data_IF_818116001227
#
_entry.id   IF_818116001227
#
_cell.length_a   1.000
_cell.length_b   1.000
_cell.length_c   1.000
_cell.angle_alpha   90.00
_cell.angle_beta   90.00
_cell.angle_gamma   90.00
#
_symmetry.space_group_name_H-M   'P 1'
#
loop_
_entity.id
_entity.type
_entity.pdbx_description
1 polymer ?
#
# COMPACT_ATOMS: atom_id res chain seq x y z
N UNK A 1 -3.59 9.97 11.19
CA UNK A 1 -3.09 8.70 11.76
C UNK A 1 -2.04 8.12 11.62
N UNK A 2 -2.41 7.52 10.63
CA UNK A 2 -0.67 6.52 10.11
C UNK A 2 0.52 7.81 10.23
N UNK A 3 0.58 9.04 10.12
CA UNK A 3 1.72 10.23 10.43
C UNK A 3 1.88 10.02 11.82
N UNK A 4 0.89 10.50 12.63
CA UNK A 4 1.44 10.43 14.19
C UNK A 4 1.86 8.88 14.28
N UNK A 5 1.11 7.88 14.43
CA UNK A 5 1.83 6.64 14.37
C UNK A 5 3.52 6.28 14.37
N UNK A 6 3.73 6.72 12.81
CA UNK A 6 4.74 6.53 12.76
C UNK A 6 5.88 7.44 12.84
N UNK A 7 5.23 8.76 13.37
CA UNK A 7 5.84 9.81 14.32
C UNK A 7 6.05 9.06 15.73
N UNK A 8 5.23 8.71 16.31
CA UNK A 8 5.44 8.12 17.64
C UNK A 8 6.65 6.98 17.37
N UNK A 9 6.25 5.82 16.46
CA UNK A 9 7.60 4.93 16.29
C UNK A 9 8.68 4.92 16.39
N UNK A 10 9.28 6.51 14.97
CA UNK A 10 10.22 7.03 15.04
C UNK A 10 11.23 7.50 16.09
N UNK A 11 10.56 8.51 17.15
CA UNK A 11 10.89 9.07 18.49
C UNK A 11 11.23 7.74 19.55
N UNK A 12 10.40 6.47 19.21
CA UNK A 12 10.40 5.24 20.54
C UNK A 12 12.01 4.76 20.68
N UNK A 13 12.47 4.30 21.73
CA UNK A 13 13.62 3.60 21.90
C UNK A 13 13.77 2.43 21.13
N UNK A 14 12.66 1.46 20.90
CA UNK A 14 12.33 -0.14 20.96
C UNK A 14 10.77 0.39 19.43
N UNK A 15 11.48 1.55 18.43
CA UNK A 15 10.67 2.00 17.66
C UNK A 15 10.53 1.20 16.26
N UNK A 16 12.07 0.65 16.22
CA UNK A 16 12.57 0.26 15.13
C UNK A 16 11.76 -1.58 14.81
N UNK A 17 11.96 -2.26 16.35
CA UNK A 17 11.19 -3.70 16.84
C UNK A 17 9.50 -2.78 16.27
N UNK A 18 9.12 -2.06 16.85
CA UNK A 18 7.43 -2.03 16.47
C UNK A 18 7.25 -2.11 15.99
N UNK A 19 8.05 -1.07 14.58
CA UNK A 19 7.72 -1.37 12.98
C UNK A 19 7.82 -2.37 12.63
N UNK A 20 8.93 -3.15 13.12
CA UNK A 20 8.75 -4.38 12.55
C UNK A 20 7.49 -5.84 12.99
N UNK A 21 7.15 -5.71 13.51
CA UNK A 21 5.70 -5.68 14.46
C UNK A 21 4.66 -5.70 14.19
N UNK A 22 4.60 -4.35 13.78
CA UNK A 22 3.19 -3.71 12.75
C UNK A 22 3.17 -3.85 11.55
N UNK A 23 4.31 -4.44 10.85
CA UNK A 23 4.59 -4.35 9.05
C UNK A 23 4.39 -6.11 9.38
N UNK A 24 4.88 -7.04 10.54
CA UNK A 24 3.53 -8.66 10.84
C UNK A 24 2.90 -8.31 10.92
N UNK A 25 1.94 -7.28 11.48
CA UNK A 25 0.34 -7.89 11.35
C UNK A 25 -0.46 -7.52 9.98
N UNK A 26 0.48 -6.81 9.19
CA UNK A 26 0.05 -6.94 7.81
C UNK A 26 -0.50 -8.61 7.32
N UNK A 27 -1.61 -8.39 6.20
CA UNK A 27 -2.05 -10.06 6.06
C UNK A 27 -1.96 -10.08 4.36
N UNK A 28 -1.04 -10.37 4.07
CA UNK A 28 -0.59 -10.65 2.54
C UNK A 28 -1.71 -12.11 1.69
N UNK A 29 -2.66 -12.13 1.36
CA UNK A 29 -3.61 -13.34 0.72
C UNK A 29 -2.45 -13.91 -0.26
N UNK A 30 -1.49 -13.77 -0.90
CA UNK A 30 -1.19 -14.41 -1.91
C UNK A 30 0.20 -14.69 -2.00
N UNK A 31 1.06 -14.04 -0.51
CA UNK A 31 2.24 -14.63 -0.12
C UNK A 31 2.45 -15.18 0.58
N UNK A 32 3.15 -16.36 0.93
CA UNK A 32 3.76 -17.25 2.40
C UNK A 32 3.94 -16.12 3.17
N UNK A 33 3.06 -16.87 4.43
CA UNK A 33 2.42 -15.84 5.64
C UNK A 33 4.07 -15.22 6.07
N UNK A 34 4.05 -13.63 6.19
CA UNK A 34 5.39 -13.05 6.78
C UNK A 34 6.57 -13.34 8.06
N UNK A 35 5.54 -14.49 8.45
CA UNK A 35 5.73 -14.77 10.09
C UNK A 35 7.50 -15.39 10.40
N UNK A 36 8.42 -15.42 9.30
CA UNK A 36 9.51 -15.39 9.28
C UNK A 36 10.38 -14.18 8.55
N UNK A 37 9.87 -13.42 8.41
CA UNK A 37 10.53 -11.71 8.10
C UNK A 37 11.81 -11.60 9.23
N UNK A 38 12.79 -11.68 8.66
CA UNK A 38 13.91 -10.90 9.05
C UNK A 38 14.24 -9.73 9.84
N UNK A 39 14.64 -9.73 10.89
CA UNK A 39 14.32 -8.46 11.96
C UNK A 39 14.70 -7.16 10.81
N UNK A 40 14.18 -6.66 11.33
CA UNK A 40 14.67 -5.08 10.60
C UNK A 40 15.47 -4.26 11.31
N UNK A 41 16.57 -4.05 10.47
CA UNK A 41 18.13 -3.41 11.22
C UNK A 41 18.24 -1.75 10.82
N UNK A 42 17.67 -1.30 9.77
CA UNK A 42 17.22 0.02 9.78
C UNK A 42 15.84 0.34 9.01
N UNK A 43 15.12 1.37 8.82
CA UNK A 43 14.40 1.77 8.26
C UNK A 43 14.19 3.77 8.06
N UNK A 44 13.70 3.69 6.74
CA UNK A 44 13.69 5.31 6.54
C UNK A 44 12.17 5.50 6.61
N UNK A 45 11.55 6.38 6.86
CA UNK A 45 9.75 6.52 6.37
C UNK A 45 9.98 8.11 6.05
N UNK A 46 9.23 7.97 5.07
CA UNK A 46 8.80 9.05 4.03
C UNK A 46 7.23 8.78 3.70
N UNK A 47 6.30 10.06 4.34
CA UNK A 47 5.61 10.35 4.89
C UNK A 47 4.98 11.27 3.79
N UNK A 48 3.92 11.32 3.12
CA UNK A 48 3.07 12.34 1.89
C UNK A 48 4.15 12.59 0.78
N UNK A 49 4.61 11.79 0.60
CA UNK A 49 5.74 11.40 -0.53
C UNK A 49 4.85 11.23 -1.85
N UNK A 50 5.19 12.49 -2.53
CA UNK A 50 4.72 12.57 -4.27
C UNK A 50 5.34 11.77 -5.12
N UNK A 51 4.62 10.94 -5.57
CA UNK A 51 5.51 10.26 -7.39
C UNK A 51 5.34 10.84 -8.09
N UNK A 52 4.55 12.43 -8.80
CA UNK A 52 4.64 12.70 -9.99
C UNK A 52 3.07 12.03 -10.49
N UNK A 53 3.50 11.34 -11.88
CA UNK A 53 2.31 10.97 -12.59
C UNK A 53 2.47 9.00 -11.97
N UNK A 54 3.24 8.78 -11.11
CA UNK A 54 2.75 7.61 -9.99
C UNK A 54 1.67 7.75 -8.83
N UNK A 55 1.30 9.11 -8.78
CA UNK A 55 0.56 9.53 -7.61
C UNK A 55 0.99 9.80 -6.41
N UNK A 56 0.63 10.50 -5.60
CA UNK A 56 0.93 10.31 -3.70
C UNK A 56 0.92 8.77 -3.22
N UNK A 57 1.85 9.25 -1.77
CA UNK A 57 1.76 7.97 -1.06
C UNK A 57 1.62 8.18 0.35
N UNK A 58 0.53 7.94 0.73
CA UNK A 58 0.51 8.48 2.01
C UNK A 58 1.91 8.17 3.32
N UNK A 59 2.13 6.67 2.76
CA UNK A 59 4.14 6.62 3.14
C UNK A 59 4.60 5.82 2.26
N UNK A 60 5.69 5.83 2.07
CA UNK A 60 6.94 5.15 1.86
C UNK A 60 8.03 4.52 3.30
N UNK A 61 7.80 3.30 2.85
CA UNK A 61 8.82 2.99 3.97
C UNK A 61 9.94 2.43 3.56
N UNK A 62 11.25 2.35 3.81
CA UNK A 62 12.77 1.81 3.41
C UNK A 62 13.03 1.35 4.30
N UNK A 63 13.56 -0.41 4.00
CA UNK A 63 14.12 -1.20 4.97
C UNK A 63 15.11 -1.31 4.98
N UNK A 64 15.73 -1.74 5.51
CA UNK A 64 16.99 -2.94 5.65
C UNK A 64 17.33 -3.99 6.36
N UNK A 65 16.86 -4.92 5.62
CA UNK A 65 16.73 -6.62 6.43
C UNK A 65 18.41 -7.50 5.77
N UNK A 66 19.15 -7.21 6.77
CA UNK A 66 20.58 -8.25 6.63
C UNK A 66 20.99 -8.32 5.14
N UNK A 67 21.11 -6.94 4.95
CA UNK A 67 21.80 -6.84 3.01
C UNK A 67 20.34 -6.44 1.89
N UNK A 68 19.28 -7.09 2.79
CA UNK A 68 18.30 -7.39 1.51
C UNK A 68 17.54 -5.85 1.58
N UNK A 69 17.31 -4.86 0.85
CA UNK A 69 16.74 -3.65 1.27
C UNK A 69 15.02 -3.77 0.22
N UNK A 70 14.33 -3.63 1.16
CA UNK A 70 12.78 -3.95 1.36
C UNK A 70 12.32 -1.98 0.95
N UNK A 71 11.23 -2.12 0.34
CA UNK A 71 10.19 -0.57 -0.07
C UNK A 71 8.86 -1.56 0.65
N UNK A 72 7.90 -0.60 1.52
CA UNK A 72 7.12 -0.86 1.48
C UNK A 72 5.97 0.62 1.58
N UNK A 73 5.52 0.85 0.26
CA UNK A 73 4.04 2.05 0.20
C UNK A 73 2.77 1.15 0.76
N UNK A 74 2.50 2.60 1.04
CA UNK A 74 1.55 2.53 2.10
C UNK A 74 0.39 3.65 1.94
N UNK A 75 -0.69 2.77 1.63
CA UNK A 75 -1.89 3.77 1.09
C UNK A 75 -3.27 3.64 2.11
N UNK A 76 -3.30 4.35 2.67
CA UNK A 76 -4.47 4.01 3.85
C UNK A 76 -5.87 5.02 3.10
N UNK A 77 -6.97 4.17 3.38
CA UNK A 77 -8.64 4.83 3.38
C UNK A 77 -9.13 4.52 4.18
N UNK A 78 -9.62 5.74 4.55
CA UNK A 78 -11.05 6.13 5.76
C UNK A 78 -12.72 5.54 5.31
N UNK A 79 -13.03 5.49 6.49
CA UNK A 79 -14.46 5.18 6.03
C UNK A 79 -14.97 6.33 5.53
N UNK A 80 -15.35 6.76 4.19
CA UNK A 80 -16.64 7.21 4.31
C UNK A 80 -17.89 6.96 4.33
N UNK A 81 -18.92 7.85 4.72
CA UNK A 81 -20.55 7.71 4.92
C UNK A 81 -20.94 6.56 4.79
N UNK A 82 -20.61 5.59 3.73
CA UNK A 82 -21.02 4.78 2.99
C UNK A 82 -20.48 3.37 3.30
N UNK A 83 -21.22 2.18 3.23
CA UNK A 83 -21.15 1.04 3.79
C UNK A 83 -19.89 0.54 3.44
N UNK A 84 -18.94 0.07 4.80
CA UNK A 84 -17.72 -0.20 4.19
C UNK A 84 -16.95 -1.60 4.01
N UNK A 85 -17.96 -2.91 3.74
CA UNK A 85 -17.60 -4.29 2.96
C UNK A 85 -17.73 -4.19 1.51
N UNK A 86 -18.80 -3.57 1.31
CA UNK A 86 -19.15 -2.97 -0.34
C UNK A 86 -18.06 -2.05 -0.64
N UNK A 87 -17.49 -1.26 -0.12
CA UNK A 87 -16.38 -0.11 -0.72
C UNK A 87 -15.41 -0.81 -1.06
N UNK A 88 -14.59 -2.16 -0.55
CA UNK A 88 -13.39 -2.32 -0.96
C UNK A 88 -13.27 -3.07 -2.27
N UNK A 89 -14.24 -4.39 -2.12
CA UNK A 89 -14.96 -5.25 -3.47
C UNK A 89 -15.12 -4.21 -4.80
N UNK A 90 -15.86 -3.02 -4.47
CA UNK A 90 -16.55 -2.36 -5.47
C UNK A 90 -15.32 -1.53 -5.95
N UNK A 91 -14.48 -1.05 -5.22
CA UNK A 91 -13.26 -0.24 -5.21
C UNK A 91 -11.97 -1.50 -6.27
N UNK A 92 -12.32 -2.72 -6.03
CA UNK A 92 -11.57 -3.80 -6.53
C UNK A 92 -11.49 -4.16 -8.23
N UNK A 93 -13.54 -4.06 -7.87
CA UNK A 93 -14.04 -4.72 -9.09
C UNK A 93 -14.31 -3.21 -10.12
N UNK A 94 -14.31 -2.11 -9.99
CA UNK A 94 -13.66 -0.59 -10.40
C UNK A 94 -11.99 -1.00 -11.33
N UNK A 95 -11.06 -1.18 -10.52
CA UNK A 95 -9.87 -1.05 -11.05
C UNK A 95 -9.86 -2.12 -12.28
N UNK A 96 -10.27 -3.22 -11.48
CA UNK A 96 -10.18 -5.05 -12.83
C UNK A 96 -11.04 -4.49 -14.00
N UNK A 97 -11.98 -3.48 -14.03
CA UNK A 97 -13.07 -3.08 -14.79
C UNK A 97 -12.21 -1.68 -16.21
N UNK A 98 -11.55 -1.44 -14.97
CA UNK A 98 -10.84 0.08 -15.56
C UNK A 98 -9.93 -0.15 -16.66
N UNK A 99 -9.05 -0.98 -15.81
CA UNK A 99 -7.82 -1.58 -16.38
C UNK A 99 -8.64 -2.50 -17.62
N UNK A 100 -9.64 -3.73 -17.28
CA UNK A 100 -9.74 -4.69 -19.36
C UNK A 100 -10.39 -3.71 -20.03
N UNK A 101 -11.38 -2.61 -19.47
CA UNK A 101 -12.00 -1.96 -20.84
C UNK A 101 -11.70 -1.06 -21.56
N UNK A 102 -11.02 0.12 -21.01
CA UNK A 102 -10.71 1.76 -21.33
C UNK A 102 -9.21 1.32 -20.90
N UNK A 103 -8.23 1.17 -20.65
CA UNK A 103 -6.69 0.88 -20.25
C UNK A 103 -6.57 2.39 -18.89
N UNK A 104 -7.50 3.12 -18.56
CA UNK A 104 -7.52 4.02 -17.33
C UNK A 104 -7.10 3.41 -16.13
N UNK A 105 -6.03 3.57 -15.84
CA UNK A 105 -6.00 3.70 -13.98
C UNK A 105 -6.60 4.93 -13.94
N UNK A 106 -7.78 4.42 -13.09
CA UNK A 106 -8.30 5.67 -11.56
C UNK A 106 -7.23 5.58 -10.67
N UNK A 107 -8.24 7.15 -9.74
CA UNK A 107 -7.57 7.11 -8.57
C UNK A 107 -8.17 6.51 -7.42
N UNK A 108 -8.68 4.70 -7.80
CA UNK A 108 -9.00 4.09 -6.43
C UNK A 108 -7.43 3.49 -6.11
N UNK A 109 -7.80 2.95 -4.74
CA UNK A 109 -6.89 2.27 -4.04
C UNK A 109 -5.69 1.24 -4.69
N UNK A 110 -6.18 0.77 -5.40
CA UNK A 110 -5.71 -0.04 -6.37
C UNK A 110 -5.16 -0.02 -7.59
N UNK A 111 -5.71 1.13 -8.24
CA UNK A 111 -4.65 1.88 -9.22
C UNK A 111 -3.81 2.31 -8.73
N UNK A 112 -3.66 3.23 -7.47
CA UNK A 112 -2.47 3.63 -6.90
C UNK A 112 -1.49 2.87 -6.28
N UNK A 113 -1.73 2.07 -6.07
CA UNK A 113 -0.76 0.65 -5.44
C UNK A 113 0.07 0.25 -6.59
N UNK A 114 -1.08 0.00 -7.77
CA UNK A 114 -0.55 -0.77 -8.81
C UNK A 114 0.20 0.89 -10.29
N UNK A 115 0.48 1.69 -9.50
CA UNK A 115 1.46 2.49 -10.09
C UNK A 115 2.83 2.60 -9.80
N UNK A 116 2.66 2.63 -8.30
CA UNK A 116 3.88 2.01 -7.55
C UNK A 116 4.62 1.16 -8.10
N UNK A 117 3.95 0.09 -7.62
CA UNK A 117 4.61 -1.30 -8.41
C UNK A 117 5.13 -0.80 -9.29
N UNK A 118 4.64 -0.34 -10.93
CA UNK A 118 5.26 -0.03 -12.04
C UNK A 118 6.53 0.65 -11.89
N UNK A 119 6.13 1.90 -10.87
CA UNK A 119 7.59 2.40 -11.13
C UNK A 119 9.15 1.84 -10.20
N UNK A 120 8.25 1.26 -9.33
CA UNK A 120 9.25 0.55 -8.41
C UNK A 120 10.25 -0.79 -9.35
N UNK A 121 9.47 -1.57 -10.25
CA UNK A 121 9.72 -2.39 -10.85
C UNK A 121 10.41 -1.67 -12.24
N UNK A 122 10.54 -0.38 -12.88
CA UNK A 122 11.02 -0.15 -13.90
C UNK A 122 12.47 0.34 -13.15
N UNK A 123 12.33 0.99 -11.82
CA UNK A 123 14.03 1.37 -11.19
C UNK A 123 14.72 0.12 -10.86
N UNK A 124 14.00 -1.13 -10.82
CA UNK A 124 14.90 -2.00 -10.82
C UNK A 124 15.12 -2.81 -12.38
N UNK A 125 14.45 -2.42 -13.14
CA UNK A 125 14.86 -3.13 -14.53
C UNK A 125 15.84 -2.07 -15.36
N UNK A 126 15.80 -0.80 -15.03
CA UNK A 126 16.29 0.24 -16.08
C UNK A 126 17.28 1.58 -14.88
N UNK A 127 16.89 0.81 -14.21
CA UNK A 127 17.93 2.19 -13.29
C UNK A 127 16.72 3.26 -13.51
N UNK A 128 17.58 4.19 -11.64
CA UNK A 128 17.34 5.45 -11.75
C UNK A 128 17.21 6.52 -12.75
N UNK A 129 18.58 6.50 -13.58
CA UNK A 129 18.88 7.64 -14.42
C UNK A 129 18.14 7.63 -15.70
N UNK A 130 17.83 6.00 -16.38
CA UNK A 130 17.09 5.42 -16.96
C UNK A 130 15.49 6.37 -17.00
N UNK A 131 14.84 5.96 -15.91
CA UNK A 131 13.62 6.13 -15.69
C UNK A 131 13.30 7.81 -15.64
N UNK A 132 14.38 8.30 -15.09
CA UNK A 132 14.43 10.00 -15.00
C UNK A 132 14.18 10.22 -16.27
N UNK A 133 15.54 9.95 -17.37
CA UNK A 133 15.17 10.65 -18.35
C UNK A 133 14.22 10.10 -19.42
N UNK A 134 13.95 9.09 -19.45
CA UNK A 134 12.77 8.68 -20.80
C UNK A 134 11.21 8.78 -20.21
N UNK A 135 11.37 8.05 -18.42
CA UNK A 135 9.99 7.82 -18.10
C UNK A 135 9.68 6.42 -18.08
N UNK A 136 8.49 6.07 -17.96
CA UNK A 136 8.34 4.72 -18.32
C UNK A 136 6.85 5.06 -18.75
N UNK A 137 6.66 3.57 -20.21
CA UNK A 137 5.87 3.18 -21.13
C UNK A 137 4.83 2.44 -20.32
N UNK A 138 3.68 2.62 -20.33
CA UNK A 138 2.77 1.76 -19.34
C UNK A 138 1.68 1.78 -20.54
N UNK A 139 1.49 -0.11 -20.97
CA UNK A 139 0.51 -0.67 -21.80
C UNK A 139 -0.76 -0.15 -21.28
N UNK A 140 -1.88 -0.23 -22.17
CA UNK A 140 -3.08 0.70 -21.88
C UNK A 140 -3.16 1.88 -21.43
N UNK A 141 -2.33 2.72 -21.12
CA UNK A 141 -2.24 3.62 -19.83
C UNK A 141 -2.45 5.10 -20.50
N UNK A 142 -4.04 5.09 -21.02
CA UNK A 142 -4.75 6.79 -21.74
C UNK A 142 -5.67 7.14 -20.44
N UNK A 143 -4.58 7.42 -19.69
CA UNK A 143 -5.02 8.83 -18.64
C UNK A 143 -5.44 10.15 -18.94
N UNK A 144 -5.99 11.25 -18.57
CA UNK A 144 -6.88 12.73 -18.50
C UNK A 144 -5.89 13.24 -19.60
N UNK A 145 -4.47 13.04 -20.02
CA UNK A 145 -3.56 13.88 -20.68
C UNK A 145 -2.98 13.05 -21.99
N UNK A 146 -3.85 11.78 -22.38
CA UNK A 146 -3.24 11.22 -23.91
C UNK A 146 -1.63 10.79 -23.76
N UNK A 147 -0.86 10.77 -22.49
CA UNK A 147 0.61 10.12 -22.83
C UNK A 147 0.07 8.90 -21.92
N UNK A 148 0.78 8.14 -22.75
CA UNK A 148 1.51 6.62 -22.47
C UNK A 148 2.69 6.66 -21.75
N UNK A 149 3.37 8.01 -21.44
CA UNK A 149 4.72 7.51 -20.71
C UNK A 149 4.42 8.43 -19.54
N UNK A 150 4.57 7.94 -18.26
CA UNK A 150 5.14 8.63 -16.98
C UNK A 150 6.09 8.89 -16.67
N UNK A 151 6.08 9.76 -15.62
CA UNK A 151 7.16 10.89 -15.66
C UNK A 151 7.44 10.92 -13.98
N UNK A 152 8.69 11.20 -13.44
CA UNK A 152 9.21 11.59 -11.84
C UNK A 152 8.88 13.32 -12.09
N UNK A 153 8.59 13.54 -13.25
CA UNK A 153 9.51 14.83 -13.33
C UNK A 153 10.70 15.65 -12.68
N UNK A 154 10.60 16.77 -12.61
CA UNK A 154 11.81 17.40 -12.23
C UNK A 154 12.29 17.70 -10.41
N UNK A 155 10.94 17.37 -10.20
CA UNK A 155 10.76 18.27 -8.77
C UNK A 155 11.92 17.41 -7.71
N UNK A 156 13.19 17.92 -7.42
CA UNK A 156 14.20 17.37 -6.60
C UNK A 156 13.79 16.74 -5.15
N UNK A 157 12.47 16.38 -4.61
CA UNK A 157 12.57 16.17 -3.36
C UNK A 157 12.02 14.49 -4.21
N UNK A 158 10.77 14.63 -5.06
CA UNK A 158 10.40 13.12 -5.92
C UNK A 158 11.74 12.92 -6.15
N UNK A 159 12.63 12.83 -6.83
CA UNK A 159 13.98 12.21 -7.69
C UNK A 159 14.96 12.02 -6.25
N UNK A 160 14.72 12.37 -5.30
CA UNK A 160 15.71 11.95 -4.07
C UNK A 160 15.06 11.25 -3.44
N UNK A 161 13.74 11.09 -3.14
CA UNK A 161 13.03 10.03 -2.66
C UNK A 161 12.84 8.47 -3.99
N UNK A 162 12.70 8.91 -4.86
CA UNK A 162 12.81 8.27 -5.44
C UNK A 162 14.60 7.17 -6.32
N UNK A 163 15.35 8.46 -5.79
CA UNK A 163 17.08 7.59 -6.41
C UNK A 163 16.96 6.28 -4.39
N UNK A 164 16.35 7.27 -3.63
CA UNK A 164 16.46 6.29 -2.11
C UNK A 164 15.73 4.90 -2.18
N UNK A 165 14.56 5.01 -2.97
CA UNK A 165 13.88 4.06 -3.03
C UNK A 165 14.78 2.70 -4.42
N UNK A 166 15.44 3.33 -5.14
CA UNK A 166 16.06 2.42 -5.83
C UNK A 166 17.32 1.56 -5.53
N UNK A 167 17.65 2.18 -4.41
CA UNK A 167 18.89 0.99 -3.29
C UNK A 167 17.63 -0.21 -2.77
N UNK A 168 16.52 -0.13 -2.13
CA UNK A 168 15.72 -0.95 -1.82
C UNK A 168 14.22 -1.54 -1.93
N UNK A 169 14.91 -1.64 -3.62
CA UNK A 169 14.02 -2.46 -4.31
C UNK A 169 13.74 -4.25 -4.68
N UNK A 170 14.88 -4.29 -3.57
CA UNK A 170 14.79 -6.25 -3.65
C UNK A 170 13.68 -7.22 -3.59
N UNK A 171 12.91 -5.95 -2.53
CA UNK A 171 11.53 -6.55 -2.51
C UNK A 171 10.54 -5.48 -2.17
N UNK A 172 9.33 -5.68 -2.48
CA UNK A 172 8.11 -4.73 -2.59
C UNK A 172 6.82 -5.04 -1.61
N UNK A 173 6.69 -3.81 -1.06
CA UNK A 173 5.31 -4.83 -0.05
C UNK A 173 4.53 -3.69 -0.43
N UNK A 174 3.08 -3.94 -1.06
CA UNK A 174 2.10 -2.68 -1.39
C UNK A 174 1.09 -3.21 -0.39
N UNK A 175 0.98 -2.38 1.19
CA UNK A 175 0.28 -1.93 1.59
C UNK A 175 -0.52 -1.09 1.57
N UNK A 176 -2.09 -1.69 1.71
CA UNK A 176 -3.32 -1.09 2.04
C UNK A 176 -4.09 -0.96 3.72
N UNK A 177 -4.04 0.23 3.82
CA UNK A 177 -4.91 0.80 5.19
C UNK A 177 -5.69 1.00 5.07
N UNK A 178 -7.55 -0.20 5.81
CA UNK A 178 -8.33 -0.17 4.86
C UNK A 178 -9.38 0.06 6.25
N UNK A 179 -10.61 0.77 6.25
CA UNK A 179 -11.51 0.87 7.23
C UNK A 179 -12.32 -0.20 7.37
N UNK A 180 -12.03 -1.47 7.59
CA UNK A 180 -12.38 -2.70 8.39
C UNK A 180 -12.74 -2.51 9.75
N UNK A 181 -13.50 -3.39 10.18
CA UNK A 181 -14.00 -3.29 11.81
C UNK A 181 -12.87 -4.52 11.84
N UNK A 182 -13.48 -5.55 12.41
CA UNK A 182 -12.65 -6.64 11.91
C UNK A 182 -12.46 -7.28 10.48
N UNK A 183 -11.66 -7.49 10.14
CA UNK A 183 -11.27 -8.88 9.15
C UNK A 183 -11.98 -9.99 9.59
N UNK A 184 -13.32 -10.06 9.61
CA UNK A 184 -14.20 -11.44 9.79
C UNK A 184 -13.56 -12.25 9.25
N UNK A 185 -13.19 -13.19 9.93
CA UNK A 185 -12.69 -14.59 9.24
C UNK A 185 -13.36 -14.78 8.11
N UNK A 186 -14.47 -14.59 7.79
CA UNK A 186 -15.49 -14.72 6.70
C UNK A 186 -14.91 -13.76 5.57
N UNK A 187 -14.87 -12.62 6.08
CA UNK A 187 -14.86 -11.39 5.06
C UNK A 187 -13.23 -11.39 4.77
N UNK A 188 -12.42 -11.66 5.86
CA UNK A 188 -10.96 -12.22 5.01
C UNK A 188 -11.07 -13.16 3.83
N UNK A 189 -11.29 -14.25 4.24
CA UNK A 189 -11.28 -15.82 3.57
C UNK A 189 -12.86 -15.21 2.11
N UNK A 190 -13.22 -14.21 2.15
CA UNK A 190 -14.36 -14.26 1.05
C UNK A 190 -12.74 -13.20 -0.16
N UNK A 191 -12.51 -12.56 0.42
CA UNK A 191 -11.26 -11.60 0.08
C UNK A 191 -10.65 -12.17 -0.46
N UNK A 192 -9.90 -13.36 0.76
CA UNK A 192 -8.51 -14.25 0.31
C UNK A 192 -9.15 -15.26 -1.12
N UNK A 193 -10.25 -15.87 -1.30
CA UNK A 193 -10.96 -16.17 -1.99
C UNK A 193 -11.03 -15.63 -3.16
N UNK A 194 -11.78 -14.62 -3.54
CA UNK A 194 -11.74 -13.87 -4.53
C UNK A 194 -10.36 -13.65 -5.24
N UNK A 195 -9.79 -13.21 -4.30
CA UNK A 195 -8.27 -12.41 -4.83
C UNK A 195 -7.43 -13.68 -5.36
N UNK A 196 -7.26 -15.23 -4.62
CA UNK A 196 -6.90 -16.18 -5.21
C UNK A 196 -7.56 -16.83 -6.22
N UNK A 197 -8.75 -16.82 -6.48
CA UNK A 197 -9.55 -17.18 -7.50
C UNK A 197 -9.12 -16.57 -8.87
N UNK A 198 -9.16 -14.80 -8.67
CA UNK A 198 -8.45 -14.15 -9.71
C UNK A 198 -7.09 -14.72 -10.06
N UNK A 199 -6.34 -14.79 -9.06
CA UNK A 199 -5.03 -15.50 -9.62
C UNK A 199 -5.11 -16.85 -10.64
N UNK A 200 -5.83 -17.59 -9.70
CA UNK A 200 -6.52 -18.88 -11.05
C UNK A 200 -6.91 -18.72 -12.26
N UNK A 201 -7.87 -17.60 -12.01
CA UNK A 201 -9.21 -17.52 -13.02
C UNK A 201 -8.24 -16.66 -14.08
N UNK A 202 -6.94 -15.90 -13.75
CA UNK A 202 -6.49 -15.36 -14.49
C UNK A 202 -5.24 -16.10 -15.45
N UNK A 203 -4.56 -17.18 -14.64
CA UNK A 203 -4.09 -18.56 -15.30
C UNK A 203 -4.47 -19.37 -16.07
N UNK A 204 -5.92 -19.14 -15.96
CA UNK A 204 -6.65 -20.22 -16.50
C UNK A 204 -7.27 -19.78 -17.93
N UNK A 205 -7.95 -18.05 -17.54
CA UNK A 205 -8.81 -17.37 -18.73
C UNK A 205 -8.08 -16.33 -19.78
N UNK A 206 -6.47 -16.45 -19.81
CA UNK A 206 -5.52 -15.88 -20.22
C UNK A 206 -6.22 -14.38 -20.46
N UNK A 207 -7.01 -13.93 -19.50
CA UNK A 207 -7.50 -12.46 -19.36
C UNK A 207 -6.69 -10.91 -19.75
N UNK A 208 -6.23 -10.63 -20.89
CA UNK A 208 -4.75 -9.93 -21.15
C UNK A 208 -5.62 -8.68 -20.42
N UNK A 209 -5.34 -8.15 -18.99
CA UNK A 209 -5.55 -7.29 -18.23
C UNK A 209 -4.78 -6.03 -18.98
N UNK A 210 -3.95 -6.57 -19.72
CA UNK A 210 -2.74 -5.63 -20.30
C UNK A 210 -1.79 -4.74 -18.72
N UNK A 211 -1.69 -5.57 -17.69
CA UNK A 211 -0.88 -5.27 -17.06
C UNK A 211 0.12 -6.41 -16.65
N UNK A 212 1.48 -6.36 -17.36
CA UNK A 212 2.55 -7.11 -17.15
C UNK A 212 3.25 -7.47 -15.87
N UNK A 213 2.97 -6.64 -14.46
CA UNK A 213 2.85 -6.80 -13.38
C UNK A 213 2.15 -7.45 -12.44
N UNK A 214 0.87 -7.68 -12.66
CA UNK A 214 -0.52 -8.53 -12.21
C UNK A 214 0.11 -9.15 -11.55
N UNK A 215 0.86 -10.88 -11.67
CA UNK A 215 0.99 -11.56 -10.45
C UNK A 215 1.97 -10.86 -9.32
N UNK A 216 2.99 -10.06 -9.59
CA UNK A 216 3.81 -9.02 -9.15
C UNK A 216 3.06 -8.74 -8.06
N UNK A 217 2.00 -8.08 -8.65
CA UNK A 217 1.10 -6.58 -7.89
C UNK A 217 0.45 -7.77 -6.42
N UNK A 218 -0.28 -8.74 -7.10
CA UNK A 218 -0.62 -9.49 -6.00
C UNK A 218 -0.25 -10.72 -4.76
N UNK A 219 1.45 -10.27 -5.41
CA UNK A 219 2.21 -11.60 -4.40
C UNK A 219 2.52 -10.22 -3.32
N UNK A 220 2.70 -8.50 -3.90
CA UNK A 220 3.25 -7.60 -2.97
C UNK A 220 2.22 -6.84 -2.29
N UNK A 221 0.58 -7.51 -2.66
CA UNK A 221 -0.40 -6.83 -2.15
C UNK A 221 -0.60 -7.25 -0.76
N UNK A 222 -0.62 -6.45 0.16
CA UNK A 222 -0.89 -6.52 1.84
C UNK A 222 -2.13 -5.74 2.29
N UNK A 223 -2.83 -6.58 3.41
CA UNK A 223 -4.04 -5.52 3.74
C UNK A 223 -3.54 -5.07 5.69
N UNK A 224 -4.41 -3.98 6.04
CA UNK A 224 -3.92 -3.75 7.26
C UNK A 224 -5.35 -3.29 7.41
N UNK A 225 -6.07 -3.24 8.82
CA UNK A 225 -6.80 -2.54 9.41
C UNK A 225 -6.98 -1.35 9.87
N UNK A 226 -7.49 -0.32 10.35
CA UNK A 226 -7.53 0.47 11.50
C UNK A 226 -7.72 0.14 12.76
N UNK A 227 -8.55 -1.39 12.64
CA UNK A 227 -8.53 -2.05 13.94
C UNK A 227 -7.37 -2.64 14.43
N UNK A 228 -7.03 -3.35 13.35
CA UNK A 228 -5.60 -3.84 13.99
C UNK A 228 -4.34 -2.19 14.48
N UNK A 229 -4.40 -1.59 13.28
CA UNK A 229 -3.33 -0.61 13.89
C UNK A 229 -4.15 0.01 15.02
N UNK A 230 -4.94 0.17 15.29
CA UNK A 230 -5.63 1.17 16.82
C UNK A 230 -5.07 -0.75 18.17
N UNK A 231 -5.15 -1.62 18.16
CA UNK A 231 -5.41 -2.39 18.67
C UNK A 231 -3.65 -2.86 19.24
N UNK A 232 -3.15 -2.52 17.85
CA UNK A 232 -1.31 -2.54 17.91
C UNK A 232 -0.91 -1.20 18.77
N UNK A 233 -1.92 -0.27 18.76
CA UNK A 233 -1.30 1.07 19.77
C UNK A 233 -1.42 0.76 21.44
N UNK A 234 -3.29 0.30 21.09
CA UNK A 234 -3.11 -0.17 22.77
C UNK A 234 -2.21 -1.20 23.73
N UNK A 235 -1.64 -1.69 22.36
CA UNK A 235 -0.61 -3.35 23.03
C UNK A 235 0.39 -2.62 23.64
N UNK A 236 1.00 -1.83 22.53
CA UNK A 236 2.12 -1.00 22.64
C UNK A 236 1.98 0.29 23.65
N UNK A 237 1.13 0.52 24.23
CA UNK A 237 0.98 1.77 24.77
C UNK A 237 0.86 3.43 23.90
N UNK A 238 0.84 3.21 22.41
CA UNK A 238 1.24 4.67 21.68
C UNK A 238 0.45 5.44 21.50
N UNK A 239 0.15 6.23 23.48
CA UNK A 239 -1.43 6.88 23.67
C UNK A 239 -0.96 8.36 22.98
N UNK A 240 0.33 8.89 22.44
CA UNK A 240 -0.06 10.27 21.24
C UNK A 240 -0.76 9.19 20.02
N UNK A 241 -0.31 8.81 19.59
CA UNK A 241 -1.82 7.81 18.20
C UNK A 241 -3.04 7.55 18.77
N UNK A 242 -2.91 7.39 19.63
CA UNK A 242 -4.16 6.87 20.62
C UNK A 242 -5.38 8.14 20.79
N UNK A 243 -4.88 9.21 20.99
CA UNK A 243 -5.31 10.54 21.02
C UNK A 243 -5.87 10.70 19.30
N UNK A 244 -5.36 10.84 18.62
CA UNK A 244 -5.35 10.69 17.08
C UNK A 244 -6.42 9.93 16.74
N UNK A 245 -6.67 8.59 17.22
CA UNK A 245 -7.86 7.65 16.60
C UNK A 245 -9.60 7.92 18.11
N UNK A 246 -8.82 8.83 18.57
CA UNK A 246 -9.94 8.61 19.55
C UNK A 246 -10.81 10.80 18.47
N UNK A 247 -10.04 11.49 18.20
CA UNK A 247 -10.58 12.52 17.68
C UNK A 247 -11.12 11.88 16.55
N UNK A 248 -10.30 10.86 15.96
CA UNK A 248 -10.67 10.63 14.13
C UNK A 248 -12.19 9.48 14.18
N UNK A 249 -12.43 8.99 15.68
CA UNK A 249 -13.17 7.68 15.38
C UNK A 249 -14.73 7.52 15.02
N UNK A 250 -15.27 8.75 14.48
CA UNK A 250 -15.92 8.72 13.59
C UNK A 250 -15.92 9.08 12.09
N UNK A 251 -14.65 8.57 11.60
CA UNK A 251 -14.04 8.53 10.45
C UNK A 251 -13.81 7.31 9.97
N UNK A 252 -12.58 6.60 11.07
CA UNK A 252 -11.97 5.40 10.62
C UNK A 252 -12.83 4.27 10.87
N UNK A 253 -13.95 4.54 11.85
CA UNK A 253 -14.67 3.13 11.99
C UNK A 253 -16.38 3.43 12.81
N UNK A 254 -17.38 2.99 11.64
CA UNK A 254 -18.98 3.23 12.29
C UNK A 254 -18.51 3.02 13.60
N UNK A 255 -17.61 1.88 14.23
CA UNK A 255 -18.35 0.98 15.46
C UNK A 255 -17.43 2.00 16.67
N UNK A 256 -16.81 2.89 16.46
CA UNK A 256 -16.26 3.50 17.36
C UNK A 256 -16.96 4.45 17.90
N UNK A 257 -18.08 4.96 17.45
CA UNK A 257 -18.78 5.35 18.18
C UNK A 257 -19.69 5.11 18.98
N UNK A 258 -19.71 3.50 19.00
CA UNK A 258 -20.52 3.61 20.25
C UNK A 258 -19.68 3.39 21.80
N UNK A 259 -18.77 3.68 21.93
CA UNK A 259 -17.79 3.14 22.96
C UNK A 259 -17.03 4.41 23.74
N UNK A 260 -17.14 5.28 23.10
CA UNK A 260 -16.93 6.65 23.50
C UNK A 260 -17.57 7.70 24.16
N UNK A 261 -18.88 7.49 24.72
CA UNK A 261 -19.85 7.97 26.41
C UNK A 261 -19.06 7.44 27.36
N UNK A 262 -17.89 7.79 27.70
CA UNK A 262 -18.00 7.74 29.50
C UNK A 262 -17.38 8.79 30.12
#
# INVERSE_FOLDING_TARGET
MLNSLLHELTYRRDGLQLLGELLGEVWFPCRKQISQMEPVRNAEVIVEQSLSDFGDSDCVILLDRDGHGQTAFVEAKVATSQVPSRYFRREFDFFRNDVGRNGRLGADLFSQLYRKLVLASALVDRGFDQVVAKGIEVENGKEYRNSTVRKLGRNPVVLRAARKMAVHLSDVLLVAVVPLGKLDPEDAAEFAASARMLLVENECVGVDLGLCLWKDFLRSFGLLTWLQVEGFCMEHHLDNTMVSFRHNAGQISAHLKSNSVV
#
